data_IF_940640297272
#
_entry.id   IF_940640297272
#
_cell.length_a   1.000
_cell.length_b   1.000
_cell.length_c   1.000
_cell.angle_alpha   90.00
_cell.angle_beta   90.00
_cell.angle_gamma   90.00
#
_symmetry.space_group_name_H-M   'P 1'
#
loop_
_entity.id
_entity.type
_entity.pdbx_description
1 polymer ?
#
# COMPACT_ATOMS: atom_id res chain seq x y z
N UNK A 1 85.17 89.31 56.98
CA UNK A 1 85.23 88.11 57.75
C UNK A 1 84.08 87.95 58.41
N UNK A 2 83.55 87.31 58.31
CA UNK A 2 82.55 85.95 58.69
C UNK A 2 82.05 85.03 57.76
N UNK A 3 81.71 84.19 58.17
CA UNK A 3 81.69 82.41 57.50
C UNK A 3 80.20 82.30 57.86
N UNK A 4 79.43 82.37 56.65
CA UNK A 4 78.13 81.58 56.52
C UNK A 4 78.12 80.37 56.32
N UNK A 5 77.70 79.18 56.86
CA UNK A 5 77.88 77.68 56.40
C UNK A 5 76.05 77.32 56.07
N UNK A 6 76.04 76.84 55.41
CA UNK A 6 74.92 76.16 54.60
C UNK A 6 74.11 75.83 55.28
N UNK A 7 72.72 75.41 55.45
CA UNK A 7 72.23 74.52 56.39
C UNK A 7 71.76 73.50 55.11
N UNK A 8 71.69 72.15 55.13
CA UNK A 8 71.59 70.83 54.55
C UNK A 8 70.44 70.28 55.64
N UNK A 9 69.02 70.57 55.39
CA UNK A 9 67.77 69.52 56.07
C UNK A 9 67.04 69.66 55.25
N UNK A 10 66.77 69.69 54.10
CA UNK A 10 65.25 69.70 53.24
C UNK A 10 65.12 69.02 51.95
N UNK A 11 66.32 67.88 51.38
CA UNK A 11 65.69 67.20 50.57
C UNK A 11 65.54 65.19 51.17
N UNK A 12 65.35 65.28 51.79
CA UNK A 12 64.93 63.54 52.60
C UNK A 12 63.24 63.25 52.86
N UNK A 13 62.60 64.51 52.88
CA UNK A 13 61.28 64.22 53.17
C UNK A 13 60.75 64.32 51.68
N UNK A 14 61.11 64.73 50.44
CA UNK A 14 60.38 65.02 49.07
C UNK A 14 60.12 63.53 48.42
N UNK A 15 61.67 62.84 48.84
CA UNK A 15 61.85 61.50 47.95
C UNK A 15 61.23 60.19 48.44
N UNK A 16 60.50 60.28 49.96
CA UNK A 16 59.91 59.52 50.86
C UNK A 16 58.14 59.47 50.45
N UNK A 17 57.88 60.59 49.91
CA UNK A 17 56.40 60.69 49.72
C UNK A 17 56.30 60.50 48.15
N UNK A 18 57.01 60.28 47.53
CA UNK A 18 57.21 60.10 45.78
C UNK A 18 56.72 58.22 45.73
N UNK A 19 57.69 57.91 46.57
CA UNK A 19 57.66 56.24 46.28
C UNK A 19 56.57 56.02 47.32
N UNK A 20 55.93 56.41 48.14
CA UNK A 20 54.66 55.83 48.55
C UNK A 20 53.42 56.21 47.75
N UNK A 21 53.81 57.38 47.15
CA UNK A 21 52.43 57.24 45.81
C UNK A 21 52.89 56.52 44.67
N UNK A 22 54.05 55.90 44.60
CA UNK A 22 54.07 55.16 43.40
C UNK A 22 53.82 53.85 43.42
N UNK A 23 54.50 53.44 45.05
CA UNK A 23 53.67 52.42 44.98
C UNK A 23 52.23 51.73 45.50
N UNK A 24 51.79 53.19 46.23
CA UNK A 24 49.61 53.18 45.75
C UNK A 24 49.22 52.88 44.45
N UNK A 25 49.87 53.35 43.97
CA UNK A 25 49.60 53.72 41.98
C UNK A 25 49.71 52.12 41.65
N UNK A 26 50.97 51.27 41.89
CA UNK A 26 51.07 50.09 41.72
C UNK A 26 50.57 48.59 42.18
N UNK A 27 50.10 49.37 43.69
CA UNK A 27 49.10 48.13 44.19
C UNK A 27 47.31 48.73 43.99
N UNK A 28 47.49 50.12 43.69
CA UNK A 28 46.07 50.01 42.78
C UNK A 28 46.00 49.54 40.84
N UNK A 29 47.07 49.33 40.61
CA UNK A 29 46.89 48.82 39.59
C UNK A 29 46.78 47.33 39.21
N UNK A 30 47.56 46.79 39.83
CA UNK A 30 47.60 45.57 40.59
C UNK A 30 46.34 45.02 40.71
N UNK A 31 45.49 45.55 41.93
CA UNK A 31 43.95 45.57 42.49
C UNK A 31 43.21 45.35 41.34
N UNK A 32 43.34 46.57 40.43
CA UNK A 32 42.47 47.17 39.27
C UNK A 32 42.71 45.71 37.93
N UNK A 33 43.79 45.09 37.71
CA UNK A 33 44.48 44.29 36.57
C UNK A 33 43.75 42.44 37.45
N UNK A 34 43.78 42.46 38.96
CA UNK A 34 42.80 41.25 39.56
C UNK A 34 41.20 41.07 39.02
N UNK A 35 40.95 42.45 39.24
CA UNK A 35 39.28 42.54 38.87
C UNK A 35 39.11 42.46 37.52
N UNK A 36 39.72 42.87 37.07
CA UNK A 36 39.87 42.95 35.20
C UNK A 36 39.35 41.42 34.68
N UNK A 37 41.13 41.06 35.27
CA UNK A 37 41.07 39.41 34.90
C UNK A 37 40.22 38.22 35.81
N UNK A 38 39.72 38.49 36.96
CA UNK A 38 38.52 37.83 37.58
C UNK A 38 36.98 38.36 36.51
N UNK A 39 36.47 39.51 36.25
CA UNK A 39 35.97 39.29 35.20
C UNK A 39 35.64 38.91 34.01
N UNK A 40 36.83 38.66 33.46
CA UNK A 40 37.40 38.05 32.23
C UNK A 40 37.48 36.91 32.16
N UNK A 41 38.00 36.17 33.63
CA UNK A 41 37.71 34.88 33.83
C UNK A 41 36.26 34.52 33.82
N UNK A 42 35.42 35.35 34.77
CA UNK A 42 33.77 34.79 35.23
C UNK A 42 33.33 34.84 33.78
N UNK A 43 33.52 36.20 32.62
CA UNK A 43 32.67 36.25 31.31
C UNK A 43 33.44 34.92 30.18
N UNK A 44 34.72 34.21 30.76
CA UNK A 44 35.02 33.18 29.97
C UNK A 44 34.51 32.03 30.32
N UNK A 45 34.20 31.98 31.98
CA UNK A 45 33.37 30.54 32.64
C UNK A 45 32.18 30.50 31.88
N UNK A 46 31.78 31.70 31.95
CA UNK A 46 30.11 32.17 31.72
C UNK A 46 29.99 31.13 30.04
N UNK A 47 30.76 31.94 29.19
CA UNK A 47 30.55 32.04 27.49
C UNK A 47 31.19 29.90 27.44
N UNK A 48 32.16 29.69 28.25
CA UNK A 48 32.24 28.02 28.20
C UNK A 48 30.82 27.16 28.19
N UNK A 49 30.51 27.84 29.21
CA UNK A 49 29.01 27.05 29.91
C UNK A 49 28.13 26.79 28.82
N UNK A 50 27.71 28.49 28.57
CA UNK A 50 26.49 28.81 28.04
C UNK A 50 26.81 28.34 26.66
N UNK A 51 27.84 28.69 26.24
CA UNK A 51 28.25 28.32 24.30
C UNK A 51 28.34 27.14 23.69
N UNK A 52 28.35 25.84 24.72
CA UNK A 52 28.44 24.72 24.48
C UNK A 52 27.00 24.02 24.40
N UNK A 53 25.63 24.68 24.64
CA UNK A 53 24.45 23.91 25.41
C UNK A 53 23.28 24.54 24.30
N UNK A 54 23.72 25.67 22.94
CA UNK A 54 23.10 25.86 21.84
C UNK A 54 23.69 25.61 20.87
N UNK A 55 23.26 25.02 19.72
CA UNK A 55 23.99 24.68 18.51
C UNK A 55 22.52 25.41 17.45
N UNK A 56 23.57 26.07 16.70
CA UNK A 56 22.82 27.05 16.03
C UNK A 56 23.22 26.95 14.41
N UNK A 57 22.41 27.19 13.25
CA UNK A 57 22.44 27.09 11.85
C UNK A 57 21.60 27.67 11.16
N UNK A 58 22.06 28.17 10.30
CA UNK A 58 21.38 29.18 9.30
C UNK A 58 21.02 28.12 7.85
N UNK A 59 21.38 26.60 8.00
CA UNK A 59 21.72 26.77 6.58
C UNK A 59 20.11 25.29 6.98
N UNK A 60 18.79 26.04 6.96
CA UNK A 60 17.70 24.85 7.32
C UNK A 60 16.63 25.19 6.09
N UNK A 61 15.97 24.34 5.50
CA UNK A 61 15.27 24.08 4.79
C UNK A 61 13.97 23.95 4.93
N UNK A 62 12.56 24.27 5.04
CA UNK A 62 11.43 23.56 4.82
C UNK A 62 11.27 22.94 3.90
N UNK A 63 10.91 21.44 4.43
CA UNK A 63 10.75 20.25 3.46
C UNK A 63 9.35 19.53 3.61
N UNK A 64 8.52 18.80 2.88
CA UNK A 64 7.99 18.51 3.19
C UNK A 64 7.59 16.98 2.06
N UNK A 65 6.77 16.26 2.61
CA UNK A 65 6.62 14.19 1.41
C UNK A 65 5.39 15.03 0.74
N UNK A 66 5.66 15.53 -0.46
CA UNK A 66 5.27 15.66 -1.43
C UNK A 66 4.64 14.52 -1.97
N UNK A 67 3.66 14.48 -2.46
CA UNK A 67 2.51 14.05 -3.00
C UNK A 67 2.42 13.87 -4.97
N UNK A 68 2.84 13.10 -5.82
CA UNK A 68 2.53 12.79 -7.18
C UNK A 68 1.39 12.74 -7.31
N UNK A 69 0.33 12.97 -8.26
CA UNK A 69 -0.64 12.99 -8.99
C UNK A 69 -0.37 12.43 -10.10
N UNK A 70 -0.44 11.25 -9.91
CA UNK A 70 -0.88 9.98 -11.20
C UNK A 70 -1.55 9.77 -11.70
N UNK A 71 -2.11 9.50 -13.21
CA UNK A 71 -3.32 8.80 -13.29
C UNK A 71 -3.06 7.57 -13.61
N UNK A 72 -4.31 6.46 -12.91
CA UNK A 72 -4.41 5.22 -12.82
C UNK A 72 -5.21 4.13 -14.13
N UNK A 73 -5.56 5.24 -14.88
CA UNK A 73 -6.15 4.89 -16.20
C UNK A 73 -5.51 5.95 -17.72
N UNK A 74 -5.52 5.80 -18.50
CA UNK A 74 -5.21 6.32 -19.27
C UNK A 74 -6.31 7.14 -20.38
N UNK A 75 -6.35 8.35 -20.78
CA UNK A 75 -7.25 8.71 -21.42
C UNK A 75 -7.43 10.38 -21.72
N UNK A 76 -8.30 11.42 -22.86
CA UNK A 76 -8.46 12.61 -22.76
C UNK A 76 -8.60 12.99 -21.42
N UNK A 77 -8.16 14.48 -20.82
CA UNK A 77 -8.45 15.00 -19.95
C UNK A 77 -9.98 15.88 -20.13
N UNK A 78 -10.90 15.67 -19.98
CA UNK A 78 -12.52 16.40 -20.15
C UNK A 78 -12.32 17.73 -18.83
N UNK A 79 -12.05 17.55 -17.83
CA UNK A 79 -12.30 19.04 -16.91
C UNK A 79 -10.42 18.78 -15.91
N UNK A 80 -10.00 20.05 -15.49
CA UNK A 80 -9.51 19.77 -14.91
C UNK A 80 -9.82 21.26 -13.54
N UNK A 81 -10.07 20.54 -12.39
CA UNK A 81 -11.11 20.93 -11.36
C UNK A 81 -10.07 21.85 -10.38
N UNK A 82 -8.84 22.13 -10.67
CA UNK A 82 -7.97 22.84 -9.53
C UNK A 82 -6.81 23.31 -10.24
N UNK A 83 -6.47 24.84 -9.70
CA UNK A 83 -5.66 25.56 -10.43
C UNK A 83 -4.29 25.59 -9.46
N UNK A 84 -2.80 25.55 -10.13
CA UNK A 84 -1.89 26.14 -9.12
C UNK A 84 -2.10 27.02 -7.76
N UNK A 85 -1.40 26.57 -6.52
CA UNK A 85 -1.64 27.64 -5.51
C UNK A 85 -2.80 27.23 -4.66
N UNK A 86 -3.78 26.01 -5.22
CA UNK A 86 -5.27 25.93 -4.45
C UNK A 86 -4.39 25.34 -3.36
N UNK A 87 -5.69 25.66 -2.70
CA UNK A 87 -5.60 24.46 -1.14
C UNK A 87 -7.08 23.24 -1.70
N UNK A 88 -6.29 21.95 -1.01
CA UNK A 88 -7.27 20.71 -1.80
C UNK A 88 -7.03 20.27 -0.58
N UNK A 89 -8.25 19.61 -0.52
CA UNK A 89 -8.87 18.41 0.76
C UNK A 89 -8.60 17.12 0.49
N UNK A 90 -7.72 16.34 1.20
CA UNK A 90 -8.00 14.53 0.94
C UNK A 90 -9.59 14.50 0.19
N UNK A 91 -9.60 13.86 -0.87
CA UNK A 91 -11.07 13.69 -1.92
C UNK A 91 -11.47 14.32 -3.11
N UNK A 92 -10.84 15.53 -2.49
CA UNK A 92 -11.39 16.26 -3.47
C UNK A 92 -10.75 15.98 -4.64
N UNK A 93 -11.48 16.19 -6.20
CA UNK A 93 -11.43 16.26 -7.53
C UNK A 93 -11.14 16.91 -7.98
N UNK A 94 -9.61 16.80 -8.52
CA UNK A 94 -8.56 17.39 -9.12
C UNK A 94 -8.63 17.48 -10.84
N UNK A 95 -8.71 16.69 -11.31
CA UNK A 95 -8.91 16.54 -12.61
C UNK A 95 -9.69 14.84 -13.10
N UNK A 96 -10.87 15.57 -13.74
CA UNK A 96 -11.48 13.86 -14.35
C UNK A 96 -11.34 14.18 -15.86
N UNK A 97 -11.39 13.04 -16.00
CA UNK A 97 -10.97 12.26 -17.67
C UNK A 97 -12.15 11.75 -18.32
N UNK A 98 -12.14 11.53 -19.87
CA UNK A 98 -13.45 11.18 -20.31
C UNK A 98 -13.69 9.87 -19.57
N UNK A 99 -14.79 9.77 -19.39
CA UNK A 99 -15.63 8.57 -19.01
C UNK A 99 -15.97 7.14 -20.14
N UNK A 100 -16.16 7.79 -21.34
CA UNK A 100 -16.95 7.27 -22.39
C UNK A 100 -16.26 5.92 -22.54
N UNK A 101 -15.12 5.32 -23.25
CA UNK A 101 -14.90 4.73 -23.41
C UNK A 101 -15.17 3.83 -22.06
N UNK A 102 -14.50 4.08 -20.40
CA UNK A 102 -14.64 3.11 -19.68
C UNK A 102 -16.12 2.73 -19.42
N UNK A 103 -17.20 3.35 -19.77
CA UNK A 103 -18.54 3.68 -19.99
C UNK A 103 -19.29 2.12 -20.28
N UNK A 104 -18.13 2.25 -21.74
CA UNK A 104 -18.45 1.10 -22.82
C UNK A 104 -17.87 0.04 -22.29
N UNK A 105 -16.80 -0.08 -21.91
CA UNK A 105 -16.04 -1.22 -21.23
C UNK A 105 -17.06 -1.70 -19.74
N UNK A 106 -17.50 -1.17 -18.84
CA UNK A 106 -18.23 -1.29 -18.10
C UNK A 106 -19.68 -1.92 -18.61
N UNK A 107 -20.35 -1.32 -19.74
CA UNK A 107 -21.36 -1.89 -19.97
C UNK A 107 -21.28 -3.51 -20.56
N UNK A 108 -19.86 -3.51 -21.24
CA UNK A 108 -19.82 -4.77 -22.48
C UNK A 108 -19.50 -6.16 -20.61
N UNK A 109 -19.06 -5.57 -19.67
CA UNK A 109 -18.49 -6.33 -18.52
C UNK A 109 -20.44 -7.13 -18.31
N UNK A 110 -20.93 -5.68 -17.32
CA UNK A 110 -22.34 -6.02 -17.73
C UNK A 110 -23.33 -6.93 -18.12
N UNK A 111 -22.83 -6.88 -19.87
CA UNK A 111 -23.50 -7.60 -20.54
C UNK A 111 -23.22 -9.36 -20.45
N UNK A 112 -21.27 -9.42 -20.02
CA UNK A 112 -20.64 -10.79 -20.58
C UNK A 112 -20.84 -11.44 -18.98
N UNK A 113 -21.44 -10.41 -17.71
CA UNK A 113 -21.52 -10.96 -16.57
C UNK A 113 -23.02 -11.79 -16.44
N UNK A 114 -23.93 -10.72 -17.50
CA UNK A 114 -25.61 -11.66 -17.24
C UNK A 114 -25.61 -12.86 -18.22
N UNK A 115 -24.41 -12.41 -19.13
CA UNK A 115 -24.57 -14.12 -20.11
C UNK A 115 -23.83 -15.36 -19.39
N UNK A 116 -22.91 -14.81 -18.89
CA UNK A 116 -22.14 -16.04 -18.05
C UNK A 116 -23.47 -16.47 -17.13
N UNK A 117 -23.96 -15.53 -16.14
CA UNK A 117 -25.40 -16.26 -15.37
C UNK A 117 -26.47 -17.07 -16.23
N UNK A 118 -26.79 -16.68 -17.49
CA UNK A 118 -27.56 -16.87 -18.19
C UNK A 118 -27.28 -18.81 -18.73
N UNK A 119 -26.03 -18.88 -19.07
CA UNK A 119 -25.31 -20.23 -19.71
C UNK A 119 -25.29 -21.19 -18.54
N UNK A 120 -24.85 -20.69 -16.96
CA UNK A 120 -25.18 -21.72 -15.87
C UNK A 120 -26.44 -21.87 -15.75
N UNK A 121 -27.26 -21.20 -15.88
CA UNK A 121 -28.77 -21.26 -15.93
C UNK A 121 -29.44 -22.45 -16.70
N UNK A 122 -28.80 -22.05 -17.66
CA UNK A 122 -29.31 -22.97 -19.19
C UNK A 122 -28.41 -24.25 -18.73
N UNK A 123 -27.37 -24.85 -18.50
CA UNK A 123 -26.87 -25.87 -18.13
C UNK A 123 -27.27 -26.62 -16.74
N UNK A 124 -28.14 -25.94 -15.78
CA UNK A 124 -28.78 -26.38 -14.54
C UNK A 124 -29.57 -27.30 -15.51
N UNK A 125 -30.25 -26.37 -16.11
CA UNK A 125 -32.05 -26.82 -16.66
C UNK A 125 -31.76 -28.01 -17.29
N UNK A 126 -30.95 -28.01 -18.15
CA UNK A 126 -30.29 -29.12 -18.93
C UNK A 126 -30.30 -30.05 -18.29
N UNK A 127 -29.41 -30.34 -16.99
CA UNK A 127 -29.19 -31.24 -16.70
C UNK A 127 -30.54 -32.19 -15.56
N UNK A 128 -31.57 -30.92 -15.43
CA UNK A 128 -33.14 -31.47 -15.19
C UNK A 128 -33.37 -32.54 -16.15
N UNK A 129 -33.88 -32.00 -17.19
CA UNK A 129 -33.87 -32.76 -18.50
C UNK A 129 -33.05 -33.78 -18.53
N UNK A 130 -31.75 -34.18 -18.61
CA UNK A 130 -31.31 -35.36 -18.57
C UNK A 130 -31.29 -36.57 -17.82
N UNK A 131 -31.59 -35.82 -16.20
CA UNK A 131 -31.94 -36.52 -15.41
C UNK A 131 -34.06 -37.03 -15.78
N UNK A 132 -34.71 -36.61 -16.01
CA UNK A 132 -36.29 -37.16 -15.95
C UNK A 132 -35.77 -38.02 -17.59
N UNK A 133 -34.54 -37.90 -18.22
CA UNK A 133 -34.23 -38.66 -19.71
C UNK A 133 -33.88 -40.09 -18.63
N UNK A 134 -32.92 -40.44 -18.18
CA UNK A 134 -32.64 -41.84 -16.83
C UNK A 134 -33.54 -42.50 -16.31
N UNK A 135 -34.39 -41.48 -15.91
CA UNK A 135 -35.87 -42.02 -15.43
C UNK A 135 -36.82 -42.75 -16.74
N UNK A 136 -36.75 -42.12 -17.54
CA UNK A 136 -37.67 -42.85 -18.64
C UNK A 136 -36.74 -44.29 -18.91
N UNK A 137 -35.75 -44.17 -19.34
CA UNK A 137 -34.79 -45.54 -19.85
C UNK A 137 -34.69 -46.26 -18.34
N UNK A 138 -34.77 -46.08 -17.39
CA UNK A 138 -34.87 -46.72 -16.26
C UNK A 138 -36.25 -47.59 -16.17
N UNK A 139 -37.10 -46.51 -16.79
CA UNK A 139 -38.79 -47.32 -16.52
C UNK A 139 -39.13 -48.07 -18.17
N UNK A 140 -37.86 -47.98 -19.36
CA UNK A 140 -37.61 -48.89 -19.88
C UNK A 140 -36.79 -50.24 -19.63
N UNK A 141 -36.00 -50.04 -18.86
CA UNK A 141 -35.36 -51.77 -18.19
C UNK A 141 -36.81 -52.18 -17.16
N UNK A 142 -38.03 -51.67 -16.73
CA UNK A 142 -38.57 -52.50 -15.62
C UNK A 142 -39.57 -52.75 -17.05
N UNK A 143 -39.90 -52.44 -17.76
CA UNK A 143 -40.81 -53.08 -19.42
C UNK A 143 -39.80 -53.94 -19.90
N UNK A 144 -38.62 -54.17 -20.08
CA UNK A 144 -38.25 -55.16 -20.49
C UNK A 144 -37.73 -56.62 -19.55
N UNK A 145 -37.55 -56.24 -18.15
CA UNK A 145 -37.49 -57.36 -17.26
C UNK A 145 -38.89 -57.76 -17.57
N UNK A 146 -39.80 -57.22 -17.40
CA UNK A 146 -41.31 -57.93 -17.34
C UNK A 146 -41.69 -58.75 -18.36
N UNK A 147 -41.08 -58.07 -19.95
CA UNK A 147 -40.99 -58.92 -20.88
C UNK A 147 -40.07 -60.50 -20.89
N UNK A 148 -38.85 -59.80 -20.19
CA UNK A 148 -38.13 -61.68 -19.75
C UNK A 148 -38.66 -62.74 -18.72
N UNK A 149 -39.37 -61.99 -17.48
CA UNK A 149 -40.26 -63.18 -16.89
C UNK A 149 -41.22 -63.33 -17.33
N UNK A 150 -41.61 -62.96 -18.74
CA UNK A 150 -43.16 -63.40 -19.51
C UNK A 150 -42.53 -64.68 -20.78
N UNK A 151 -41.21 -64.54 -21.12
CA UNK A 151 -40.64 -65.25 -22.14
C UNK A 151 -40.06 -66.69 -20.69
N UNK A 152 -39.61 -66.04 -20.06
CA UNK A 152 -39.02 -67.26 -18.66
C UNK A 152 -40.20 -68.26 -18.40
N UNK A 153 -41.50 -67.55 -18.06
CA UNK A 153 -42.82 -68.46 -17.59
C UNK A 153 -43.35 -69.85 -18.76
N UNK A 154 -43.14 -68.84 -20.44
CA UNK A 154 -43.42 -69.59 -21.51
C UNK A 154 -42.29 -70.57 -22.00
N UNK A 155 -41.18 -70.18 -21.56
CA UNK A 155 -40.51 -71.63 -21.59
C UNK A 155 -40.29 -72.54 -20.42
N UNK A 156 -40.52 -72.54 -19.37
CA UNK A 156 -40.91 -73.32 -18.06
C UNK A 156 -42.31 -74.15 -18.73
N UNK A 157 -43.11 -73.56 -19.43
CA UNK A 157 -44.72 -73.93 -19.95
C UNK A 157 -43.86 -74.89 -20.82
N UNK A 158 -43.70 -74.60 -22.01
CA UNK A 158 -43.07 -75.58 -23.16
C UNK A 158 -42.12 -76.60 -22.79
N UNK A 159 -41.22 -76.17 -21.66
CA UNK A 159 -40.73 -77.83 -20.85
C UNK A 159 -40.90 -78.46 -20.93
N UNK A 160 -42.16 -78.10 -19.20
CA UNK A 160 -42.64 -79.38 -19.11
C UNK A 160 -43.58 -79.95 -20.14
N UNK A 161 -44.16 -79.48 -20.96
CA UNK A 161 -44.90 -80.02 -22.04
C UNK A 161 -44.58 -81.01 -23.04
N UNK A 162 -42.92 -80.56 -23.01
CA UNK A 162 -42.15 -81.28 -23.92
C UNK A 162 -41.68 -82.78 -23.28
N UNK A 163 -41.20 -82.54 -22.11
CA UNK A 163 -40.98 -83.28 -21.15
C UNK A 163 -42.17 -84.57 -20.54
N UNK A 164 -43.13 -84.20 -20.45
CA UNK A 164 -44.60 -84.99 -20.24
C UNK A 164 -45.22 -85.76 -21.93
N UNK A 165 -44.53 -85.23 -22.82
CA UNK A 165 -44.97 -85.97 -24.21
C UNK A 165 -43.57 -86.60 -24.57
N UNK A 166 -42.14 -86.85 -24.02
CA UNK A 166 -41.26 -87.50 -24.61
C UNK A 166 -41.50 -88.55 -23.37
N UNK A 167 -42.36 -88.63 -22.12
CA UNK A 167 -42.08 -90.23 -21.14
C UNK A 167 -43.47 -91.20 -22.08
N UNK A 168 -44.47 -90.25 -22.60
CA UNK A 168 -45.58 -90.53 -23.08
C UNK A 168 -45.32 -91.56 -24.63
N UNK A 169 -44.24 -90.75 -25.14
CA UNK A 169 -43.80 -91.57 -26.51
C UNK A 169 -43.61 -93.21 -26.43
N UNK A 170 -42.82 -93.29 -25.27
CA UNK A 170 -42.01 -94.87 -24.82
C UNK A 170 -43.28 -95.83 -25.09
N UNK A 171 -44.42 -95.07 -24.36
CA UNK A 171 -46.11 -96.21 -24.31
C UNK A 171 -46.78 -96.04 -25.35
N UNK A 172 -46.49 -95.62 -26.77
CA UNK A 172 -47.57 -95.52 -27.58
C UNK A 172 -48.59 -94.68 -27.73
N UNK A 173 -48.57 -93.93 -26.83
CA UNK A 173 -49.73 -92.66 -26.22
C UNK A 173 -49.04 -91.85 -27.04
N UNK A 174 -48.62 -90.87 -27.96
CA UNK A 174 -48.46 -89.89 -28.06
C UNK A 174 -47.71 -90.33 -29.40
N UNK A 175 -47.97 -89.48 -30.78
CA UNK A 175 -47.15 -89.42 -32.10
C UNK A 175 -45.94 -88.67 -31.90
N UNK A 176 -44.98 -89.45 -33.12
CA UNK A 176 -43.71 -88.92 -33.33
C UNK A 176 -43.86 -87.47 -33.95
N UNK A 177 -44.82 -86.98 -34.40
CA UNK A 177 -45.48 -85.84 -34.77
C UNK A 177 -45.71 -85.03 -33.59
N UNK A 178 -46.11 -84.93 -32.94
CA UNK A 178 -47.15 -84.64 -31.56
C UNK A 178 -45.40 -84.31 -30.59
N UNK A 179 -44.47 -85.02 -30.43
CA UNK A 179 -43.35 -84.92 -29.78
C UNK A 179 -42.88 -83.83 -30.47
N UNK A 180 -42.15 -83.89 -32.10
CA UNK A 180 -41.36 -82.89 -33.06
C UNK A 180 -42.06 -81.70 -32.76
N UNK A 181 -43.56 -81.33 -32.71
CA UNK A 181 -44.47 -80.26 -32.58
C UNK A 181 -43.84 -79.45 -31.16
N UNK A 182 -44.07 -80.15 -29.73
CA UNK A 182 -43.42 -80.33 -28.47
C UNK A 182 -42.15 -79.22 -28.35
N UNK A 183 -41.03 -80.30 -29.24
CA UNK A 183 -39.43 -80.17 -29.31
C UNK A 183 -39.54 -78.55 -29.93
N UNK A 184 -40.61 -78.14 -30.96
CA UNK A 184 -40.11 -76.61 -31.99
C UNK A 184 -40.93 -76.05 -30.84
N UNK A 185 -41.96 -76.32 -30.23
CA UNK A 185 -42.18 -74.90 -29.49
C UNK A 185 -41.64 -74.83 -28.11
N UNK A 186 -40.46 -75.43 -28.07
CA UNK A 186 -39.85 -75.47 -26.70
C UNK A 186 -38.43 -74.49 -27.30
N UNK A 187 -38.24 -74.58 -28.65
CA UNK A 187 -36.94 -73.91 -29.67
C UNK A 187 -37.37 -72.61 -29.28
N UNK A 188 -38.06 -72.73 -30.24
CA UNK A 188 -39.30 -71.27 -30.09
C UNK A 188 -39.40 -70.23 -29.10
N UNK A 189 -39.73 -70.76 -27.98
CA UNK A 189 -39.64 -69.93 -26.76
C UNK A 189 -38.27 -69.87 -26.29
N UNK A 190 -37.30 -70.68 -26.20
CA UNK A 190 -36.01 -70.27 -25.96
C UNK A 190 -35.39 -69.34 -26.64
N UNK A 191 -35.65 -68.81 -27.96
CA UNK A 191 -35.12 -67.71 -28.93
C UNK A 191 -36.19 -66.86 -28.77
N UNK A 192 -37.30 -66.51 -28.20
CA UNK A 192 -38.14 -65.50 -27.87
C UNK A 192 -37.42 -65.35 -26.26
N UNK A 193 -37.00 -65.82 -25.34
CA UNK A 193 -36.68 -65.65 -23.90
C UNK A 193 -34.80 -65.03 -24.57
N UNK A 194 -34.27 -65.63 -25.23
CA UNK A 194 -33.03 -65.16 -25.67
C UNK A 194 -32.82 -63.66 -26.60
N UNK A 195 -33.82 -63.52 -27.41
CA UNK A 195 -34.38 -62.50 -28.31
C UNK A 195 -34.61 -61.03 -26.42
N UNK A 196 -35.48 -61.44 -25.87
CA UNK A 196 -36.21 -60.69 -24.61
C UNK A 196 -35.34 -60.08 -23.71
N UNK A 197 -33.86 -60.99 -23.33
CA UNK A 197 -32.45 -60.72 -22.71
C UNK A 197 -31.94 -59.35 -23.62
N UNK A 198 -31.64 -59.88 -24.77
CA UNK A 198 -30.75 -58.71 -25.53
C UNK A 198 -31.58 -57.49 -25.66
N UNK A 199 -33.06 -57.53 -25.65
CA UNK A 199 -33.51 -56.36 -25.79
C UNK A 199 -33.70 -55.75 -23.99
N UNK A 200 -33.65 -56.98 -22.65
CA UNK A 200 -32.90 -55.94 -21.50
C UNK A 200 -31.81 -55.26 -21.75
N UNK A 201 -30.89 -55.74 -22.34
CA UNK A 201 -29.53 -55.99 -22.40
C UNK A 201 -29.15 -54.39 -23.69
N UNK A 202 -29.82 -54.16 -24.08
CA UNK A 202 -29.98 -53.00 -25.06
C UNK A 202 -30.56 -51.83 -24.32
N UNK A 203 -31.59 -52.13 -23.78
CA UNK A 203 -32.01 -50.92 -22.61
C UNK A 203 -31.33 -50.62 -21.49
N UNK A 204 -30.56 -51.47 -20.94
CA UNK A 204 -29.30 -51.13 -19.93
C UNK A 204 -28.49 -49.95 -20.63
N UNK A 205 -28.15 -50.53 -21.45
CA UNK A 205 -26.74 -49.93 -22.04
C UNK A 205 -27.53 -48.50 -22.75
N UNK A 206 -28.51 -48.45 -23.09
CA UNK A 206 -28.97 -47.00 -23.45
C UNK A 206 -29.39 -46.19 -21.90
N UNK A 207 -29.51 -46.87 -20.88
CA UNK A 207 -29.41 -46.02 -19.80
C UNK A 207 -28.18 -45.47 -19.15
N UNK A 208 -26.99 -46.34 -19.66
CA UNK A 208 -24.90 -45.98 -19.16
C UNK A 208 -25.55 -45.04 -20.35
N UNK A 209 -25.48 -44.68 -21.16
CA UNK A 209 -25.09 -43.79 -22.23
C UNK A 209 -26.06 -42.28 -21.35
N UNK A 210 -27.43 -42.20 -21.44
CA UNK A 210 -28.27 -41.29 -20.69
C UNK A 210 -27.48 -41.14 -19.15
N UNK A 211 -27.14 -41.92 -18.15
CA UNK A 211 -26.11 -41.18 -16.92
C UNK A 211 -24.83 -40.94 -17.17
N UNK A 212 -23.92 -41.11 -18.40
CA UNK A 212 -22.34 -40.57 -18.88
C UNK A 212 -23.13 -39.16 -19.35
N UNK A 213 -24.25 -38.44 -20.09
CA UNK A 213 -24.48 -37.79 -20.14
C UNK A 213 -24.93 -36.59 -19.35
N UNK A 214 -25.91 -37.53 -18.15
CA UNK A 214 -26.32 -36.20 -17.27
C UNK A 214 -24.65 -36.25 -16.23
N UNK A 215 -23.60 -37.02 -16.22
CA UNK A 215 -22.66 -36.94 -15.25
C UNK A 215 -21.72 -35.84 -15.79
N UNK A 216 -21.74 -35.62 -17.33
CA UNK A 216 -20.82 -34.69 -18.13
C UNK A 216 -21.26 -33.33 -17.89
N UNK A 217 -22.61 -33.30 -18.28
CA UNK A 217 -23.32 -31.98 -17.39
C UNK A 217 -23.29 -31.71 -16.24
N UNK A 218 -23.32 -32.84 -15.47
CA UNK A 218 -23.38 -31.79 -14.07
C UNK A 218 -22.10 -31.79 -13.25
N UNK A 219 -20.63 -32.05 -13.92
CA UNK A 219 -19.39 -32.17 -13.99
C UNK A 219 -18.78 -30.65 -13.91
N UNK A 220 -19.99 -30.05 -14.41
CA UNK A 220 -20.01 -28.30 -15.40
C UNK A 220 -20.56 -27.66 -14.12
N UNK A 221 -21.35 -28.05 -13.08
CA UNK A 221 -22.24 -27.34 -12.23
C UNK A 221 -21.87 -27.68 -10.52
N UNK A 222 -21.60 -29.07 -10.92
CA UNK A 222 -21.41 -29.67 -8.89
C UNK A 222 -20.51 -29.11 -8.38
N UNK A 223 -21.76 -29.00 -7.11
CA UNK A 223 -21.05 -28.04 -6.08
C UNK A 223 -20.34 -26.68 -5.80
N UNK A 224 -21.44 -25.97 -7.04
CA UNK A 224 -21.45 -24.57 -7.15
C UNK A 224 -23.35 -24.25 -7.39
N UNK A 225 -23.76 -22.95 -7.01
CA UNK A 225 -24.23 -21.96 -7.41
C UNK A 225 -24.12 -21.49 -8.45
N UNK A 226 -25.02 -21.11 -9.60
CA UNK A 226 -25.16 -19.75 -10.49
C UNK A 226 -23.77 -18.71 -10.40
N UNK A 227 -24.11 -18.40 -8.77
CA UNK A 227 -23.14 -17.37 -8.36
C UNK A 227 -21.79 -17.12 -8.21
N UNK A 228 -21.90 -18.82 -7.46
CA UNK A 228 -20.29 -19.12 -7.73
C UNK A 228 -19.48 -20.29 -8.51
N UNK A 229 -20.31 -20.22 -9.47
CA UNK A 229 -19.67 -21.01 -10.53
C UNK A 229 -18.72 -20.42 -11.12
N UNK A 230 -17.36 -20.99 -11.41
CA UNK A 230 -16.21 -20.03 -11.66
C UNK A 230 -16.06 -19.42 -13.02
N UNK A 231 -17.03 -19.82 -13.78
CA UNK A 231 -17.61 -18.63 -15.28
C UNK A 231 -18.29 -17.20 -14.97
N UNK A 232 -19.09 -17.65 -13.51
CA UNK A 232 -19.78 -16.42 -13.30
C UNK A 232 -19.04 -15.41 -12.22
N UNK A 233 -18.22 -16.27 -11.76
CA UNK A 233 -16.95 -15.32 -10.78
C UNK A 233 -15.92 -14.64 -11.94
N UNK A 234 -15.35 -15.26 -13.04
CA UNK A 234 -14.66 -15.06 -13.97
C UNK A 234 -15.07 -13.39 -14.21
N UNK A 235 -16.40 -13.55 -14.69
CA UNK A 235 -17.22 -12.54 -15.50
C UNK A 235 -17.29 -11.66 -15.00
N UNK A 236 -17.88 -12.24 -13.13
CA UNK A 236 -17.78 -10.98 -11.92
C UNK A 236 -16.61 -10.09 -11.80
N UNK A 237 -15.29 -10.46 -11.90
CA UNK A 237 -14.30 -10.03 -11.39
C UNK A 237 -13.71 -9.11 -12.69
N UNK A 238 -14.11 -9.09 -14.13
CA UNK A 238 -14.10 -8.48 -15.19
C UNK A 238 -14.95 -7.15 -14.69
N UNK A 239 -16.11 -7.23 -14.61
CA UNK A 239 -17.07 -5.96 -14.11
C UNK A 239 -16.55 -5.48 -13.18
N UNK A 240 -16.37 -5.76 -12.03
CA UNK A 240 -15.61 -5.03 -10.82
C UNK A 240 -14.28 -4.78 -11.31
N UNK A 241 -13.57 -4.97 -12.29
CA UNK A 241 -12.21 -4.34 -12.67
C UNK A 241 -12.71 -2.85 -13.97
N UNK A 242 -13.62 -3.23 -14.44
CA UNK A 242 -14.10 -1.90 -15.30
C UNK A 242 -15.23 -1.23 -14.71
N UNK A 243 -15.84 -1.50 -13.43
CA UNK A 243 -15.94 -0.17 -12.52
C UNK A 243 -15.03 0.62 -11.77
N UNK A 244 -14.04 -0.23 -11.28
CA UNK A 244 -12.91 0.25 -11.07
C UNK A 244 -12.13 1.45 -11.72
N UNK A 245 -11.75 0.74 -12.97
CA UNK A 245 -11.54 1.60 -13.99
C UNK A 245 -12.57 3.10 -14.32
N UNK A 246 -13.71 2.63 -14.55
CA UNK A 246 -14.67 4.14 -14.52
C UNK A 246 -14.33 4.58 -13.25
N UNK A 247 -14.60 4.58 -11.93
CA UNK A 247 -14.02 5.41 -10.97
C UNK A 247 -12.47 5.58 -10.87
N UNK A 248 -11.76 5.44 -11.23
CA UNK A 248 -10.40 5.79 -11.61
C UNK A 248 -10.52 6.95 -12.62
N UNK A 249 -11.36 7.24 -13.33
CA UNK A 249 -11.47 8.46 -14.45
C UNK A 249 -11.45 9.73 -13.46
N UNK A 250 -12.08 9.72 -12.54
CA UNK A 250 -12.31 10.53 -11.67
C UNK A 250 -10.96 11.23 -10.40
N UNK A 251 -9.90 11.72 -11.01
CA UNK A 251 -8.52 11.63 -10.05
C UNK A 251 -8.99 13.07 -8.74
N UNK A 252 -8.46 12.60 -7.53
CA UNK A 252 -8.91 13.00 -6.14
C UNK A 252 -7.25 13.55 -6.15
N UNK A 253 -7.15 13.95 -4.44
CA UNK A 253 -6.08 14.25 -3.99
C UNK A 253 -6.18 13.09 -2.68
N UNK A 254 -4.87 12.62 -3.05
CA UNK A 254 -4.23 11.61 -2.10
C UNK A 254 -4.21 11.88 -0.67
N UNK A 255 -3.75 13.23 -0.55
CA UNK A 255 -3.50 14.31 0.65
C UNK A 255 -4.29 15.82 0.76
N UNK A 256 -4.77 16.26 1.92
CA UNK A 256 -4.83 17.51 1.91
C UNK A 256 -3.56 18.14 1.97
N UNK A 257 -3.44 19.22 1.37
CA UNK A 257 -2.19 20.16 0.93
C UNK A 257 -2.57 21.25 -0.56
N UNK A 258 -1.61 21.79 -0.95
CA UNK A 258 -1.37 23.05 -1.83
C UNK A 258 -0.98 22.97 -3.11
N UNK A 259 -1.98 22.29 -3.95
CA UNK A 259 -1.37 22.15 -5.35
C UNK A 259 -0.36 22.92 -5.88
N UNK A 260 0.54 22.56 -6.51
CA UNK A 260 1.50 23.06 -7.19
C UNK A 260 1.84 21.99 -8.85
N UNK A 261 3.09 22.42 -9.62
CA UNK A 261 3.57 22.17 -10.69
C UNK A 261 2.58 21.64 -11.49
N UNK A 262 1.13 22.03 -11.49
CA UNK A 262 0.55 21.44 -12.63
C UNK A 262 0.78 21.36 -13.98
N UNK A 263 1.15 20.67 -14.22
CA UNK A 263 1.38 20.29 -15.68
C UNK A 263 0.64 19.56 -16.80
N UNK A 264 -0.81 19.22 -16.10
CA UNK A 264 -2.14 18.66 -17.06
C UNK A 264 -2.90 19.87 -17.63
N UNK A 265 -3.45 19.67 -18.93
CA UNK A 265 -4.47 21.03 -20.01
C UNK A 265 -5.31 19.79 -20.14
N UNK A 266 -7.12 20.37 -20.19
CA UNK A 266 -8.32 20.33 -20.73
C UNK A 266 -7.43 19.95 -22.01
N UNK A 267 -8.17 18.70 -22.92
CA UNK A 267 -7.69 18.49 -23.87
C UNK A 267 -6.74 17.38 -24.21
N UNK A 268 -5.75 17.01 -23.42
CA UNK A 268 -4.71 16.46 -23.08
C UNK A 268 -5.16 14.97 -23.13
N UNK A 269 -4.36 14.09 -23.68
CA UNK A 269 -4.02 13.02 -23.46
C UNK A 269 -3.31 11.86 -22.46
N UNK A 270 -3.40 11.86 -21.00
CA UNK A 270 -2.43 10.99 -20.18
C UNK A 270 -2.54 9.92 -20.40
N UNK A 271 -1.27 9.33 -20.24
CA UNK A 271 -0.75 7.92 -19.85
C UNK A 271 -0.79 7.90 -18.38
N UNK A 272 -0.82 6.12 -18.07
CA UNK A 272 -0.78 5.84 -17.12
C UNK A 272 0.35 6.01 -16.22
N UNK A 273 0.37 6.48 -15.57
CA UNK A 273 1.65 6.70 -14.47
C UNK A 273 2.74 8.23 -14.57
N UNK A 274 2.05 8.50 -15.44
CA UNK A 274 2.47 10.00 -16.01
C UNK A 274 2.28 11.48 -14.88
N UNK A 275 3.03 11.90 -14.37
CA UNK A 275 2.72 13.49 -13.39
C UNK A 275 2.42 14.21 -14.14
N UNK A 276 0.70 14.69 -13.57
CA UNK A 276 -0.51 15.45 -13.91
C UNK A 276 0.02 16.58 -12.75
N UNK A 277 0.32 16.54 -11.32
CA UNK A 277 0.34 17.57 -10.99
C UNK A 277 1.26 17.18 -9.40
N UNK A 278 1.72 18.13 -8.61
CA UNK A 278 2.10 17.63 -7.36
C UNK A 278 1.47 18.25 -6.42
N UNK A 279 1.02 17.39 -5.00
CA UNK A 279 0.26 18.40 -3.75
C UNK A 279 1.39 18.48 -2.47
N UNK A 280 1.34 19.53 -1.56
CA UNK A 280 2.21 19.77 -1.01
C UNK A 280 1.56 19.85 0.52
N UNK A 281 1.75 18.68 1.06
CA UNK A 281 0.75 19.19 2.13
C UNK A 281 1.62 19.79 3.32
N UNK A 282 1.40 21.21 3.70
CA UNK A 282 1.65 21.81 4.45
C UNK A 282 1.42 21.62 5.79
N UNK A 283 0.55 20.93 6.50
CA UNK A 283 0.45 20.75 7.50
C UNK A 283 1.00 20.16 8.49
N UNK A 284 2.30 18.91 7.33
CA UNK A 284 3.13 18.25 7.48
C UNK A 284 4.77 18.81 7.45
N UNK A 285 5.10 19.91 7.26
CA UNK A 285 6.30 20.38 6.68
C UNK A 285 7.41 19.79 8.38
N UNK A 286 8.39 20.26 7.77
CA UNK A 286 9.27 19.45 8.56
C UNK A 286 10.54 20.20 8.33
N UNK A 287 11.36 20.41 8.88
CA UNK A 287 12.90 21.59 8.59
C UNK A 287 14.17 20.45 8.52
N UNK A 288 14.54 20.38 7.47
CA UNK A 288 16.14 19.89 6.76
C UNK A 288 17.02 20.94 7.65
N UNK A 289 17.38 20.59 8.71
CA UNK A 289 18.42 21.66 9.85
C UNK A 289 20.15 21.02 9.01
N UNK A 290 21.07 21.85 8.05
CA UNK A 290 22.40 21.26 7.98
C UNK A 290 23.25 22.01 8.84
N UNK A 291 23.66 20.92 10.11
CA UNK A 291 24.76 21.49 11.00
C UNK A 291 25.90 20.63 10.30
N UNK A 292 27.32 21.48 11.19
CA UNK A 292 28.72 20.85 10.61
C UNK A 292 28.99 19.94 11.67
N UNK A 293 29.61 19.30 11.20
CA UNK A 293 29.98 17.59 11.98
C UNK A 293 30.39 17.92 13.32
N UNK A 294 30.91 19.35 13.65
CA UNK A 294 31.67 19.40 14.61
C UNK A 294 30.45 19.73 15.86
N UNK A 295 29.53 20.00 15.31
CA UNK A 295 28.44 20.42 16.48
C UNK A 295 27.58 19.01 16.85
N UNK A 296 27.62 18.54 15.88
CA UNK A 296 26.70 17.18 16.40
C UNK A 296 27.15 16.69 17.82
N UNK A 297 28.24 16.42 18.28
CA UNK A 297 28.65 15.56 19.67
C UNK A 297 27.64 15.82 20.64
N UNK A 298 26.48 16.41 20.66
CA UNK A 298 26.20 16.23 21.62
C UNK A 298 24.11 16.64 21.39
N UNK A 299 24.17 16.54 20.13
CA UNK A 299 22.60 16.30 20.15
C UNK A 299 21.97 15.13 19.69
N UNK A 300 20.83 15.33 20.02
CA UNK A 300 20.53 13.81 20.01
C UNK A 300 18.76 13.77 19.81
N UNK A 301 18.11 12.82 19.19
CA UNK A 301 16.85 12.42 18.52
C UNK A 301 15.89 13.07 19.95
N UNK A 302 15.02 14.03 20.11
CA UNK A 302 13.85 14.18 20.99
C UNK A 302 14.24 15.55 21.33
N UNK A 303 15.46 16.23 21.28
CA UNK A 303 15.58 17.24 21.77
C UNK A 303 14.88 18.52 21.39
N UNK A 304 14.92 19.49 22.00
CA UNK A 304 13.73 20.39 21.71
C UNK A 304 14.70 21.65 20.65
N UNK A 305 13.96 22.07 19.25
CA UNK A 305 14.42 22.89 18.50
C UNK A 305 13.78 24.52 18.31
N UNK A 306 14.14 25.60 18.68
CA UNK A 306 13.11 26.69 18.29
C UNK A 306 14.13 27.24 16.94
N UNK A 307 13.09 27.51 15.95
CA UNK A 307 13.32 27.62 14.59
C UNK A 307 12.32 29.40 14.11
N UNK A 308 13.09 30.15 13.63
CA UNK A 308 12.63 31.47 13.04
C UNK A 308 12.96 31.59 11.62
N UNK A 309 11.91 32.04 10.27
CA UNK A 309 11.50 31.53 9.07
C UNK A 309 12.12 33.39 8.34
N UNK A 310 13.07 33.62 7.64
CA UNK A 310 13.05 34.95 6.89
C UNK A 310 11.79 35.43 6.46
N UNK A 311 10.78 34.73 6.32
CA UNK A 311 9.34 35.00 5.58
C UNK A 311 8.76 36.03 7.01
N UNK A 312 8.99 35.60 7.96
CA UNK A 312 8.00 36.01 9.31
C UNK A 312 8.93 37.08 10.11
N UNK A 313 10.25 36.92 10.00
CA UNK A 313 11.17 37.46 11.81
C UNK A 313 11.38 36.84 12.13
N UNK A 314 11.78 37.53 13.31
CA UNK A 314 11.88 37.26 14.45
C UNK A 314 10.98 36.97 15.69
N UNK A 315 9.66 37.67 15.05
CA UNK A 315 8.27 37.54 15.90
C UNK A 315 7.30 36.72 15.40
N UNK A 316 7.87 35.11 15.00
CA UNK A 316 7.08 34.16 14.74
C UNK A 316 7.82 33.13 15.33
N UNK A 317 8.37 32.54 16.23
CA UNK A 317 9.23 31.54 16.36
C UNK A 317 8.54 30.03 16.35
N UNK A 318 9.35 29.01 15.66
CA UNK A 318 8.31 28.05 15.82
C UNK A 318 8.94 27.07 16.60
N UNK A 319 8.42 25.84 17.09
CA UNK A 319 9.10 24.79 18.61
C UNK A 319 9.29 23.62 17.56
N UNK A 320 9.65 22.95 17.43
CA UNK A 320 10.46 21.75 17.06
C UNK A 320 11.14 20.61 18.14
N UNK A 321 11.47 19.38 17.06
CA UNK A 321 11.90 18.19 18.29
C UNK A 321 12.38 17.92 17.05
N UNK A 322 13.74 17.02 17.74
CA UNK A 322 14.83 16.66 16.53
C UNK A 322 14.22 15.34 16.54
N UNK A 323 13.93 15.25 15.15
CA UNK A 323 13.85 13.20 14.75
C UNK A 323 14.71 12.89 14.67
N UNK A 324 15.82 13.07 13.62
CA UNK A 324 16.87 11.94 13.49
C UNK A 324 17.63 12.63 12.61
N UNK A 325 18.86 12.19 12.63
CA UNK A 325 19.89 12.24 11.72
C UNK A 325 19.86 11.74 9.76
N UNK A 326 20.27 12.55 9.24
CA UNK A 326 20.31 11.69 7.37
C UNK A 326 21.10 10.95 7.72
N UNK A 327 21.19 9.65 7.04
CA UNK A 327 22.22 8.49 6.91
C UNK A 327 23.35 8.76 6.08
N UNK A 328 23.78 9.91 5.53
CA UNK A 328 24.97 10.48 5.13
C UNK A 328 25.21 12.17 4.79
N UNK A 329 26.08 12.75 4.62
CA UNK A 329 26.08 14.28 4.52
C UNK A 329 25.65 14.22 3.35
N UNK A 330 25.52 15.69 2.52
CA UNK A 330 24.86 16.18 1.51
C UNK A 330 25.85 15.87 0.62
N UNK A 331 27.20 16.02 0.68
CA UNK A 331 28.01 16.28 -0.49
C UNK A 331 28.19 14.11 -0.91
N UNK A 332 28.34 13.23 0.31
CA UNK A 332 27.98 11.70 0.35
C UNK A 332 27.08 11.04 -0.82
N UNK A 333 25.78 12.45 -0.59
CA UNK A 333 24.45 11.51 -1.25
C UNK A 333 24.26 12.96 -2.28
N UNK A 334 25.03 13.62 -2.91
CA UNK A 334 24.85 14.27 -4.12
C UNK A 334 24.88 13.32 -5.41
N UNK A 335 24.60 13.66 -6.21
CA UNK A 335 24.09 12.88 -7.43
C UNK A 335 25.18 13.23 -8.32
N UNK A 336 25.78 14.41 -8.26
CA UNK A 336 27.42 14.78 -8.88
C UNK A 336 28.55 15.13 -7.30
N UNK A 337 28.55 14.04 -7.06
CA UNK A 337 29.94 14.30 -5.56
C UNK A 337 30.85 15.80 -6.29
N UNK A 338 31.43 16.12 -5.95
CA UNK A 338 32.36 16.85 -5.33
C UNK A 338 33.92 16.11 -5.85
N UNK A 339 34.19 16.28 -6.56
CA UNK A 339 35.88 15.81 -6.99
C UNK A 339 36.53 16.96 -6.55
N UNK A 340 37.35 17.00 -6.29
CA UNK A 340 38.49 17.58 -5.82
C UNK A 340 39.50 17.15 -6.24
N UNK A 341 39.62 17.48 -8.20
CA UNK A 341 40.28 17.17 -9.40
C UNK A 341 41.63 17.01 -9.38
N UNK A 342 42.13 18.45 -8.68
CA UNK A 342 43.59 18.78 -8.20
C UNK A 342 43.80 19.00 -7.36
N UNK A 343 45.31 17.48 -6.53
CA UNK A 343 46.21 17.25 -6.13
C UNK A 343 46.19 17.59 -4.95
N UNK A 344 45.44 18.48 -4.24
CA UNK A 344 45.87 19.49 -3.04
C UNK A 344 44.41 18.98 -2.00
N UNK A 345 44.18 17.87 -1.05
CA UNK A 345 43.28 17.58 -0.28
C UNK A 345 43.50 18.85 0.99
N UNK A 346 42.26 19.12 0.46
CA UNK A 346 41.73 20.20 2.23
C UNK A 346 40.83 19.58 2.67
N UNK A 347 40.93 19.39 4.04
CA UNK A 347 39.73 19.02 4.81
C UNK A 347 38.56 19.78 4.35
N UNK A 348 37.54 19.48 4.37
CA UNK A 348 35.89 20.38 4.25
C UNK A 348 35.51 19.70 5.41
N UNK A 349 34.84 20.86 6.13
CA UNK A 349 34.00 20.45 7.17
C UNK A 349 32.44 20.17 6.56
N UNK A 350 32.09 18.85 6.96
CA UNK A 350 31.25 18.53 6.00
C UNK A 350 29.47 18.74 7.22
N UNK A 351 28.88 19.02 6.17
CA UNK A 351 27.19 19.19 6.91
C UNK A 351 26.45 17.77 6.85
N UNK A 352 25.96 17.54 8.00
CA UNK A 352 24.88 16.47 8.00
C UNK A 352 23.10 16.95 8.59
N UNK A 353 22.76 16.92 7.46
CA UNK A 353 20.99 17.34 7.86
C UNK A 353 20.06 16.33 8.92
N UNK A 354 20.05 17.36 9.64
CA UNK A 354 19.10 16.98 10.76
C UNK A 354 17.69 17.19 10.76
N UNK A 355 16.88 16.61 10.72
CA UNK A 355 15.65 16.12 10.43
C UNK A 355 14.78 16.79 11.63
N UNK A 356 13.80 17.57 11.68
CA UNK A 356 12.90 18.66 12.83
C UNK A 356 12.05 18.54 12.49
N UNK A 357 11.13 17.72 13.18
CA UNK A 357 9.19 17.88 13.37
C UNK A 357 8.95 19.09 13.76
N UNK A 358 7.98 19.80 13.31
CA UNK A 358 7.34 21.13 13.24
C UNK A 358 6.25 21.26 14.29
N UNK A 359 5.81 21.76 15.12
CA UNK A 359 4.56 21.68 15.61
C UNK A 359 3.01 21.83 14.84
N UNK A 360 2.20 21.28 14.64
CA UNK A 360 0.88 21.46 13.52
C UNK A 360 0.22 22.71 13.67
N UNK A 361 0.29 22.99 15.54
CA UNK A 361 -0.69 24.31 15.89
C UNK A 361 -0.14 25.57 15.12
N UNK A 362 1.28 25.73 15.20
CA UNK A 362 2.23 26.62 14.72
C UNK A 362 1.78 26.86 13.02
N UNK A 363 2.14 26.14 12.34
CA UNK A 363 1.94 25.42 10.87
C UNK A 363 0.78 25.76 10.48
N UNK A 364 -0.41 25.94 11.30
CA UNK A 364 -1.58 26.42 11.24
C UNK A 364 -2.02 27.35 11.19
N UNK A 365 -1.13 28.48 12.10
CA UNK A 365 -1.20 30.01 12.52
C UNK A 365 -0.91 30.36 10.99
N UNK A 366 0.46 30.28 10.90
CA UNK A 366 1.73 30.76 10.50
C UNK A 366 2.44 29.88 9.10
N UNK A 367 1.93 29.28 8.24
CA UNK A 367 1.92 28.23 6.98
C UNK A 367 3.25 28.27 6.56
N UNK A 368 4.16 27.97 6.68
CA UNK A 368 5.10 27.86 5.56
C UNK A 368 5.61 26.93 4.37
N UNK A 369 6.02 27.56 4.00
CA UNK A 369 6.53 26.50 2.16
C UNK A 369 7.34 26.34 2.63
N UNK A 370 7.64 24.85 1.44
CA UNK A 370 8.68 24.35 1.17
C UNK A 370 9.54 25.42 0.29
N UNK A 371 11.01 24.89 0.85
CA UNK A 371 11.81 25.76 0.36
C UNK A 371 12.72 26.75 0.75
N UNK A 372 11.47 27.70 1.95
CA UNK A 372 12.03 28.75 2.36
C UNK A 372 13.09 28.43 3.33
N UNK A 373 14.02 29.36 3.66
CA UNK A 373 15.36 29.35 4.93
C UNK A 373 14.67 29.30 5.85
N UNK A 374 14.88 29.33 7.28
CA UNK A 374 14.95 29.17 8.54
C UNK A 374 16.84 28.99 9.65
N UNK A 375 16.31 29.91 10.27
CA UNK A 375 17.23 29.72 11.47
C UNK A 375 16.66 28.43 12.22
N UNK A 376 17.83 27.54 12.92
CA UNK A 376 17.55 26.73 13.67
C UNK A 376 18.44 26.38 14.90
N UNK A 377 17.79 26.68 16.26
CA UNK A 377 18.83 26.56 17.56
C UNK A 377 18.30 24.99 17.77
N UNK A 378 19.31 24.23 18.13
CA UNK A 378 18.99 22.88 19.25
C UNK A 378 19.22 23.24 20.60
N UNK A 379 18.79 23.40 21.72
CA UNK A 379 18.98 23.06 22.83
C UNK A 379 19.11 21.73 23.02
N UNK A 380 21.11 21.33 23.19
CA UNK A 380 21.45 20.35 23.71
C UNK A 380 21.51 19.79 25.38
N UNK A 381 21.10 20.92 26.62
CA UNK A 381 20.77 20.66 27.75
C UNK A 381 19.85 19.24 28.18
N UNK A 382 20.86 18.61 29.48
CA UNK A 382 20.26 17.53 29.62
C UNK A 382 18.43 17.96 30.04
N UNK A 383 17.94 16.87 29.85
CA UNK A 383 16.34 17.34 30.40
C UNK A 383 15.83 17.59 31.48
N UNK A 384 16.76 17.55 32.91
CA UNK A 384 16.78 17.69 34.33
C UNK A 384 16.80 19.01 34.67
N UNK A 385 17.60 20.05 33.48
CA UNK A 385 18.09 21.45 33.62
C UNK A 385 17.17 21.98 33.18
N UNK A 386 16.59 21.82 31.96
CA UNK A 386 15.21 22.21 31.22
C UNK A 386 14.00 22.47 31.93
N UNK A 387 13.72 21.31 33.05
CA UNK A 387 12.50 21.95 34.01
C UNK A 387 12.78 23.28 35.10
N UNK A 388 13.97 23.51 35.13
CA UNK A 388 13.99 24.83 36.22
C UNK A 388 14.02 26.11 35.55
N UNK A 389 13.71 26.07 34.22
CA UNK A 389 14.22 27.66 33.36
C UNK A 389 12.77 28.18 32.77
N UNK A 390 11.57 26.81 32.97
CA UNK A 390 10.36 27.25 32.61
C UNK A 390 9.56 28.18 33.85
N UNK A 391 9.93 28.47 34.90
CA UNK A 391 9.29 28.71 36.32
C UNK A 391 9.60 30.40 36.43
N UNK A 392 10.13 30.90 35.97
CA UNK A 392 10.38 32.47 36.43
C UNK A 392 9.76 32.86 35.14
#
# INVERSE_FOLDING_TARGET
>A
MADIEPNFSDTDQATSKADARKAARKRGFLIFAGVVALVAAGVGIYEWIEGGRYVETDNAYVAAEVAQVTPLVAGPVRRVAVNNTQVVRKGDVLVELDPTDAKIALAAAEADYADALRKVRQTIATGTALSAQVGEKQADIARMTAQVQVAMADVQRAEIDLKRRQSLVGDGAVSGEELTTARNAYASAQGQLAAARANLAAAQAARGTANGQEAANAALVTGTTPETNPQVLAAKARLDQARINLDRTVIRAPVSGVVTQRTVQVGQSVAVGSPMMTIVPISQAYVDANYKESQLAHVRPGQPVTLTSDLYGDDVVYHGRVVGFSGGTGSALAVIPAQNATGNWIKVVQRLPVRVALDPHELGAHPLRIGLSMDATIDTRPEKDRSQTGQN
#
